data_IF_670840909629
#
_entry.id   IF_670840909629
#
_cell.length_a   1.000
_cell.length_b   1.000
_cell.length_c   1.000
_cell.angle_alpha   90.00
_cell.angle_beta   90.00
_cell.angle_gamma   90.00
#
_symmetry.space_group_name_H-M   'P 1'
#
loop_
_entity.id
_entity.type
_entity.pdbx_description
1 polymer ?
#
# COMPACT_ATOMS: atom_id res chain seq x y z
N UNK A 1 10.84 -19.26 3.66
CA UNK A 1 9.55 -19.04 3.92
C UNK A 1 9.21 -18.44 2.18
N UNK A 2 8.18 -19.29 1.67
CA UNK A 2 7.64 -19.21 0.69
C UNK A 2 6.95 -17.87 0.42
N UNK A 3 7.36 -17.07 -0.99
CA UNK A 3 6.57 -16.07 -1.13
C UNK A 3 4.93 -16.93 -1.45
N UNK A 4 4.02 -15.82 -0.96
CA UNK A 4 2.55 -16.04 -1.11
C UNK A 4 2.16 -15.06 -1.87
N UNK A 5 1.61 -15.45 -3.38
CA UNK A 5 1.03 -14.03 -3.99
C UNK A 5 -0.44 -13.77 -3.64
N UNK A 6 -1.00 -14.46 -2.97
CA UNK A 6 -2.41 -14.42 -2.68
C UNK A 6 -2.29 -13.57 -1.56
N UNK A 7 -1.39 -13.44 -0.46
CA UNK A 7 -0.97 -12.26 0.20
C UNK A 7 -0.39 -11.66 0.01
N UNK A 8 0.13 -11.61 -0.81
CA UNK A 8 0.95 -10.58 -1.36
C UNK A 8 -0.10 -9.12 -2.19
N UNK A 9 -1.05 -10.10 -3.33
CA UNK A 9 -2.17 -9.34 -3.26
C UNK A 9 -3.01 -8.15 -2.60
N UNK A 10 -3.33 -9.26 -1.72
CA UNK A 10 -4.24 -8.43 -0.32
C UNK A 10 -3.76 -6.88 0.12
N UNK A 11 -2.24 -7.47 0.48
CA UNK A 11 -2.11 -6.30 0.95
C UNK A 11 -1.69 -5.19 0.16
N UNK A 12 -1.13 -5.26 -1.17
CA UNK A 12 -1.05 -4.66 -1.99
C UNK A 12 -2.86 -3.98 -2.40
N UNK A 13 -3.44 -4.71 -2.45
CA UNK A 13 -5.32 -4.06 -2.45
C UNK A 13 -5.77 -2.86 -0.88
N UNK A 14 -5.06 -4.08 0.23
CA UNK A 14 -5.44 -3.02 0.99
C UNK A 14 -3.94 -1.62 1.39
N UNK A 15 -3.21 -1.34 0.65
CA UNK A 15 -2.72 -0.39 0.89
C UNK A 15 -2.94 0.49 0.17
N UNK A 16 -3.60 0.28 -1.56
CA UNK A 16 -4.28 1.11 -2.13
C UNK A 16 -5.65 1.59 -1.87
N UNK A 17 -6.33 0.61 -1.30
CA UNK A 17 -7.53 1.53 -0.54
C UNK A 17 -7.12 2.57 0.65
N UNK A 18 -6.12 1.94 1.61
CA UNK A 18 -5.96 3.09 2.00
C UNK A 18 -5.48 4.21 1.64
N UNK A 19 -5.03 4.24 0.53
CA UNK A 19 -4.69 5.82 0.15
C UNK A 19 -6.09 6.15 -1.44
N UNK A 20 -6.85 6.04 -0.86
CA UNK A 20 -8.16 6.34 -1.89
C UNK A 20 -7.91 6.37 -3.12
N UNK A 21 -6.94 5.21 -3.97
CA UNK A 21 -6.65 5.14 -5.35
C UNK A 21 -7.85 3.92 -6.01
N UNK A 22 -8.24 4.21 -6.87
CA UNK A 22 -8.33 3.14 -7.98
C UNK A 22 -7.71 1.97 -8.50
N UNK A 23 -7.71 0.59 -8.85
CA UNK A 23 -7.11 0.14 -9.47
C UNK A 23 -5.93 0.93 -10.95
N UNK A 24 -7.30 1.66 -11.44
CA UNK A 24 -6.86 2.86 -13.03
C UNK A 24 -5.83 3.53 -12.12
N UNK A 25 -6.32 4.43 -11.23
CA UNK A 25 -5.42 5.45 -10.56
C UNK A 25 -4.27 5.10 -10.28
N UNK A 26 -4.00 3.95 -9.81
CA UNK A 26 -2.78 3.49 -9.55
C UNK A 26 -1.85 3.20 -10.60
N UNK A 27 -2.34 2.13 -11.18
CA UNK A 27 -1.66 1.82 -12.67
C UNK A 27 -1.48 2.94 -13.20
N UNK A 28 -2.66 4.20 -13.53
CA UNK A 28 -1.29 5.54 -14.34
C UNK A 28 -0.08 5.79 -13.64
N UNK A 29 -0.52 5.70 -11.99
CA UNK A 29 0.85 6.17 -11.47
C UNK A 29 2.09 5.17 -11.82
N UNK A 30 1.74 4.43 -11.86
CA UNK A 30 2.79 3.58 -12.16
C UNK A 30 3.57 2.95 -13.53
N UNK A 31 2.43 3.57 -14.37
CA UNK A 31 2.68 3.57 -16.09
C UNK A 31 2.35 2.23 -16.34
N UNK A 32 1.72 1.68 -15.95
CA UNK A 32 0.72 -0.03 -16.27
C UNK A 32 -0.62 0.04 -16.87
N UNK A 33 -0.61 -1.19 -17.17
CA UNK A 33 -2.49 -1.41 -17.47
C UNK A 33 -3.43 -1.91 -16.12
N UNK A 34 -4.12 -1.42 -15.73
CA UNK A 34 -5.30 -1.95 -14.81
C UNK A 34 -4.88 -3.04 -14.55
N UNK A 35 -5.06 -3.92 -15.52
CA UNK A 35 -5.35 -5.23 -15.87
C UNK A 35 -4.29 -6.03 -14.41
N UNK A 36 -3.04 -5.64 -14.79
CA UNK A 36 -1.85 -5.63 -14.58
C UNK A 36 -1.71 -5.90 -12.37
N UNK A 37 -2.60 -4.69 -12.29
CA UNK A 37 -2.89 -4.69 -10.85
C UNK A 37 -4.14 -5.28 -10.40
N UNK A 38 -5.12 -5.44 -11.22
CA UNK A 38 -5.95 -6.20 -11.18
C UNK A 38 -5.82 -7.95 -10.77
N UNK A 39 -4.48 -8.49 -11.45
CA UNK A 39 -4.07 -9.73 -11.18
C UNK A 39 -2.65 -9.64 -10.15
N UNK A 40 -2.43 -9.29 -10.48
CA UNK A 40 -1.53 -8.84 -8.83
C UNK A 40 -2.49 -8.91 -7.36
N UNK A 41 -3.49 -8.11 -7.69
CA UNK A 41 -4.36 -7.98 -6.04
C UNK A 41 -5.50 -9.67 -6.28
N UNK A 42 -5.31 -10.12 -7.41
CA UNK A 42 -6.15 -11.28 -7.13
C UNK A 42 -5.31 -12.43 -6.59
N UNK A 43 -3.72 -12.47 -6.88
CA UNK A 43 -2.73 -13.69 -6.41
C UNK A 43 -2.63 -14.14 -7.59
N UNK A 44 -3.12 -13.72 -9.15
CA UNK A 44 -2.83 -14.28 -10.18
C UNK A 44 -1.37 -14.33 -11.09
N UNK A 45 -0.89 -13.19 -10.32
CA UNK A 45 0.67 -12.79 -11.03
C UNK A 45 1.63 -12.35 -9.91
N UNK A 46 2.91 -12.07 -9.78
CA UNK A 46 3.51 -11.89 -8.72
C UNK A 46 4.13 -10.42 -9.11
N UNK A 47 4.86 -9.74 -9.08
CA UNK A 47 5.58 -8.62 -9.64
C UNK A 47 7.02 -8.96 -9.55
N UNK A 48 7.07 -8.07 -10.45
CA UNK A 48 8.80 -7.87 -10.99
C UNK A 48 9.35 -6.97 -9.70
N UNK A 49 10.41 -7.15 -9.75
CA UNK A 49 11.75 -6.44 -8.99
C UNK A 49 11.50 -4.78 -9.61
N UNK A 50 11.17 -5.14 -11.02
CA UNK A 50 11.21 -3.47 -11.36
C UNK A 50 10.29 -2.48 -11.33
N UNK A 51 9.05 -2.67 -10.89
CA UNK A 51 7.76 -2.70 -10.36
C UNK A 51 7.70 -2.76 -8.93
N UNK A 52 7.88 -3.58 -8.21
CA UNK A 52 7.60 -3.83 -6.93
C UNK A 52 8.33 -2.38 -5.90
N UNK A 53 9.56 -1.96 -6.40
CA UNK A 53 10.02 -0.58 -5.48
C UNK A 53 8.91 0.70 -5.74
N UNK A 54 9.06 0.97 -7.06
CA UNK A 54 7.73 2.09 -7.52
C UNK A 54 6.04 1.81 -6.46
N UNK A 55 5.54 0.42 -6.88
CA UNK A 55 4.88 0.19 -6.22
C UNK A 55 4.58 0.36 -4.54
N UNK A 56 5.84 0.36 -3.91
CA UNK A 56 6.07 0.21 -2.45
C UNK A 56 5.64 2.12 -2.60
N UNK A 57 6.68 2.49 -3.64
CA UNK A 57 6.20 3.95 -2.77
C UNK A 57 5.12 4.76 -3.53
N UNK A 58 4.41 4.42 -3.63
CA UNK A 58 3.17 4.73 -4.29
C UNK A 58 2.50 4.72 -2.93
N UNK A 59 2.10 3.50 -2.94
CA UNK A 59 1.63 3.08 -1.90
C UNK A 59 1.92 3.35 -0.20
N UNK A 60 3.23 4.07 -0.52
CA UNK A 60 3.88 4.76 0.98
C UNK A 60 4.06 3.18 2.24
N UNK A 61 4.32 2.27 1.80
CA UNK A 61 4.73 1.00 1.99
C UNK A 61 6.14 0.94 1.96
N UNK A 62 6.95 -0.13 2.95
CA UNK A 62 7.53 -1.06 2.64
C UNK A 62 7.78 -2.07 1.68
N UNK A 63 9.10 -2.35 1.04
CA UNK A 63 8.96 -3.67 -0.35
C UNK A 63 8.78 -4.61 1.11
N UNK A 64 9.60 -4.88 2.30
CA UNK A 64 9.04 -5.77 3.36
C UNK A 64 7.60 -6.04 3.65
N UNK A 65 7.19 -5.01 3.82
CA UNK A 65 5.52 -5.09 4.18
C UNK A 65 4.67 -5.83 3.66
N UNK A 66 5.19 -5.38 1.79
CA UNK A 66 4.52 -5.66 0.85
C UNK A 66 4.64 -7.45 0.51
N UNK A 67 5.89 -7.94 0.65
CA UNK A 67 6.58 -9.02 0.70
C UNK A 67 6.16 -10.24 1.83
N UNK A 68 6.16 -9.52 3.34
CA UNK A 68 6.77 -10.93 4.36
C UNK A 68 5.13 -10.32 4.95
N UNK A 69 4.85 -9.32 4.91
CA UNK A 69 3.65 -8.80 5.93
C UNK A 69 4.13 -8.08 6.80
N UNK A 70 5.38 -7.87 7.51
CA UNK A 70 6.18 -7.58 8.48
C UNK A 70 6.48 -5.60 8.50
N UNK A 71 5.62 -4.87 9.32
CA UNK A 71 6.07 -3.51 9.03
C UNK A 71 7.20 -3.12 10.27
N UNK A 72 7.88 -2.77 9.96
CA UNK A 72 9.35 -2.14 10.59
C UNK A 72 8.47 -1.02 11.75
N UNK A 73 9.52 -1.08 12.77
CA UNK A 73 9.28 0.09 13.98
C UNK A 73 9.50 0.87 13.77
N UNK A 74 10.09 1.94 12.77
CA UNK A 74 9.72 2.85 12.04
C UNK A 74 8.23 2.96 11.44
N UNK A 75 7.76 2.15 10.39
CA UNK A 75 6.79 2.41 10.17
C UNK A 75 5.16 2.07 11.33
N UNK A 76 5.49 1.37 11.83
CA UNK A 76 4.54 1.24 12.64
C UNK A 76 4.33 2.62 13.67
N UNK A 77 5.72 3.62 14.33
CA UNK A 77 5.71 5.00 14.44
C UNK A 77 5.22 6.17 13.48
N UNK A 78 5.44 5.45 12.08
CA UNK A 78 4.52 6.60 11.50
C UNK A 78 3.26 6.38 11.05
N UNK A 79 2.51 5.40 11.22
CA UNK A 79 1.37 5.29 10.78
C UNK A 79 0.55 5.57 12.10
N UNK A 80 0.96 5.44 13.87
CA UNK A 80 0.99 5.66 14.82
C UNK A 80 0.61 7.30 14.93
N UNK A 81 1.90 7.83 14.40
CA UNK A 81 2.10 9.51 14.45
C UNK A 81 1.22 9.76 13.57
N UNK A 82 0.38 9.27 11.78
CA UNK A 82 -0.54 10.02 11.61
C UNK A 82 -1.80 9.83 11.90
N UNK A 83 -2.05 8.91 12.80
CA UNK A 83 -3.30 8.48 13.51
C UNK A 83 -3.51 9.93 14.32
N UNK A 84 -2.83 9.96 15.45
CA UNK A 84 -2.71 10.92 16.26
C UNK A 84 -2.93 12.45 15.52
N UNK A 85 -2.18 12.24 14.36
CA UNK A 85 -2.14 13.89 13.50
C UNK A 85 -3.48 13.83 13.30
N UNK A 86 -4.52 13.03 12.64
CA UNK A 86 -5.61 13.23 11.61
C UNK A 86 -6.60 13.17 13.50
N UNK A 87 -6.42 12.86 14.35
CA UNK A 87 -7.06 12.69 15.64
C UNK A 87 -6.82 14.25 16.05
N UNK A 88 -5.91 14.90 16.10
CA UNK A 88 -5.88 16.18 16.34
C UNK A 88 -6.20 17.13 15.15
N UNK A 89 -6.36 16.89 13.89
CA UNK A 89 -6.64 17.78 13.46
C UNK A 89 -8.09 17.58 13.23
N UNK A 90 -9.13 16.79 13.29
CA UNK A 90 -10.62 16.37 13.99
C UNK A 90 -10.79 17.30 15.41
N UNK A 91 -9.88 17.29 16.17
CA UNK A 91 -10.17 17.74 17.60
C UNK A 91 -10.31 19.75 17.34
N UNK A 92 -9.27 19.66 16.59
CA UNK A 92 -9.07 20.97 16.03
C UNK A 92 -10.55 21.87 15.49
N UNK A 93 -10.52 20.79 14.48
CA UNK A 93 -11.99 21.50 13.80
C UNK A 93 -13.18 21.88 14.75
N UNK A 94 -13.31 21.09 15.24
CA UNK A 94 -13.81 21.00 16.76
C UNK A 94 -14.40 22.05 17.95
N UNK A 95 -13.12 22.59 17.96
CA UNK A 95 -12.64 23.34 19.44
C UNK A 95 -12.57 25.40 17.99
N UNK A 96 -13.52 26.44 18.42
CA UNK A 96 -14.24 27.62 17.81
C UNK A 96 -13.04 28.38 18.86
#
# INVERSE_FOLDING_TARGET
MEFNREDFGRRVKQARMDKHLTQPQLADLLGIEWQQISRIERGFSGCSNELLVPLSEELDVSTDYLLKGVESDTELLRRQISLLMDQLSIFKSQIK
#
